data_IF_824237147937
#
_entry.id   IF_824237147937
#
_cell.length_a   1.000
_cell.length_b   1.000
_cell.length_c   1.000
_cell.angle_alpha   90.00
_cell.angle_beta   90.00
_cell.angle_gamma   90.00
#
_symmetry.space_group_name_H-M   'P 1'
#
loop_
_entity.id
_entity.type
_entity.pdbx_description
1 polymer ?
#
# COMPACT_ATOMS: atom_id res chain seq x y z
N UNK A 1 -0.46 -21.97 -4.36
CA UNK A 1 -0.50 -20.48 -3.50
C UNK A 1 0.87 -19.85 -3.52
N UNK A 2 0.15 -18.63 -3.30
CA UNK A 2 1.30 -17.81 -3.80
C UNK A 2 1.22 -16.22 -2.54
N UNK A 3 2.17 -16.22 -1.89
CA UNK A 3 2.15 -15.09 -0.43
C UNK A 3 3.25 -13.71 -0.70
N UNK A 4 2.40 -12.66 -1.15
CA UNK A 4 2.84 -11.63 -1.38
C UNK A 4 2.84 -10.48 0.24
N UNK A 5 3.82 -10.31 0.53
CA UNK A 5 4.09 -9.56 1.38
C UNK A 5 4.14 -8.07 1.49
N UNK A 6 3.28 -7.59 2.18
CA UNK A 6 3.23 -5.49 2.16
C UNK A 6 3.81 -5.23 3.11
N UNK A 7 4.48 -3.91 3.25
CA UNK A 7 5.13 -3.45 4.44
C UNK A 7 5.26 -1.66 4.42
N UNK A 8 5.05 -1.00 5.25
CA UNK A 8 5.37 0.04 5.21
C UNK A 8 6.83 0.32 5.33
N UNK A 9 7.63 1.44 4.51
CA UNK A 9 8.88 1.56 4.73
C UNK A 9 9.04 2.05 6.40
N UNK A 10 8.41 2.85 6.63
CA UNK A 10 7.78 3.83 7.91
C UNK A 10 6.56 3.24 8.90
N UNK A 11 6.61 3.72 9.81
CA UNK A 11 5.62 3.05 11.08
C UNK A 11 4.29 3.87 10.39
N UNK A 12 4.25 5.00 9.36
CA UNK A 12 3.00 5.93 9.18
C UNK A 12 2.30 5.84 7.45
N UNK A 13 3.04 4.06 6.73
CA UNK A 13 3.11 3.89 5.95
C UNK A 13 1.66 3.13 5.79
N UNK A 14 0.69 3.20 5.05
CA UNK A 14 -0.47 2.55 4.73
C UNK A 14 -0.21 1.07 4.50
N UNK A 15 0.23 -0.02 5.13
CA UNK A 15 0.32 -1.37 4.29
C UNK A 15 -0.75 -2.24 4.62
N UNK A 16 -2.03 -1.50 5.76
CA UNK A 16 -3.16 -2.13 5.43
C UNK A 16 -3.98 -1.94 4.41
N UNK A 17 -4.01 -0.69 4.17
CA UNK A 17 -5.18 0.06 3.00
C UNK A 17 -4.35 -0.50 1.34
N UNK A 18 -3.26 -0.76 1.56
CA UNK A 18 -2.43 -0.93 -0.04
C UNK A 18 -2.79 -2.58 -0.34
N UNK A 19 -2.70 -3.07 0.79
CA UNK A 19 -3.17 -4.63 0.75
C UNK A 19 -4.62 -4.96 0.37
N UNK A 20 -5.71 -4.48 1.15
CA UNK A 20 -6.70 -4.69 1.17
C UNK A 20 -7.07 -4.38 -0.48
N UNK A 21 -6.79 -2.59 -1.30
CA UNK A 21 -7.15 -2.52 -2.76
C UNK A 21 -6.38 -3.48 -3.26
N UNK A 22 -4.88 -4.55 -3.02
CA UNK A 22 -4.09 -5.23 -3.61
C UNK A 22 -4.97 -6.64 -3.99
N UNK A 23 -5.62 -6.96 -2.84
CA UNK A 23 -6.79 -8.06 -2.80
C UNK A 23 -8.05 -8.16 -3.89
N UNK A 24 -8.72 -6.76 -3.49
CA UNK A 24 -9.64 -6.17 -4.27
C UNK A 24 -9.49 -6.33 -6.08
N UNK A 25 -8.33 -5.74 -6.54
CA UNK A 25 -7.65 -5.90 -7.63
C UNK A 25 -7.62 -7.34 -8.28
N UNK A 26 -7.04 -8.08 -7.13
CA UNK A 26 -6.61 -9.23 -7.91
C UNK A 26 -8.03 -10.40 -7.78
N UNK A 27 -9.00 -9.86 -6.93
CA UNK A 27 -10.54 -10.77 -6.92
C UNK A 27 -11.11 -9.99 -8.47
N UNK A 28 -11.00 -8.76 -9.09
CA UNK A 28 -11.78 -8.12 -10.16
C UNK A 28 -10.39 -9.23 -10.92
N UNK A 29 -9.41 -9.35 -10.84
CA UNK A 29 -8.86 -10.08 -11.78
C UNK A 29 -9.19 -11.68 -11.79
N UNK A 30 -10.19 -11.94 -11.00
CA UNK A 30 -10.19 -13.54 -11.09
C UNK A 30 -10.07 -14.62 -10.25
N UNK A 31 -8.98 -13.86 -9.31
CA UNK A 31 -7.88 -14.81 -8.59
C UNK A 31 -9.04 -14.64 -6.97
N UNK A 32 -8.54 -16.05 -6.45
CA UNK A 32 -9.00 -16.12 -4.96
C UNK A 32 -8.46 -15.32 -4.09
N UNK A 33 -8.61 -15.03 -3.60
CA UNK A 33 -7.76 -13.79 -2.58
C UNK A 33 -7.65 -14.13 -0.80
N UNK A 34 -6.73 -14.05 -0.10
CA UNK A 34 -7.10 -13.83 1.00
C UNK A 34 -6.39 -12.91 1.82
N UNK A 35 -6.46 -11.65 2.24
CA UNK A 35 -5.90 -10.62 3.16
C UNK A 35 -6.11 -10.70 4.29
N UNK A 36 -4.58 -11.03 4.73
CA UNK A 36 -3.89 -10.78 6.07
C UNK A 36 -3.50 -9.27 6.98
N UNK A 37 -4.39 -8.70 7.77
CA UNK A 37 -4.26 -7.35 7.96
C UNK A 37 -3.07 -7.27 9.02
N UNK A 38 -2.46 -6.28 9.34
CA UNK A 38 -1.63 -6.22 10.20
C UNK A 38 -2.00 -6.45 11.46
N UNK A 39 -3.23 -6.46 11.83
CA UNK A 39 -3.89 -6.86 13.55
C UNK A 39 -4.02 -8.05 13.60
N UNK A 40 -3.90 -9.02 12.50
CA UNK A 40 -4.31 -10.00 12.65
C UNK A 40 -3.54 -10.85 13.49
N UNK A 41 -3.94 -11.60 14.43
CA UNK A 41 -2.17 -12.69 15.07
C UNK A 41 -2.95 -13.91 14.57
N UNK A 42 -2.54 -14.44 14.05
CA UNK A 42 -2.66 -15.96 12.80
C UNK A 42 -4.08 -16.15 12.65
N UNK A 43 -4.23 -16.26 11.75
CA UNK A 43 -4.95 -17.46 11.15
C UNK A 43 -6.73 -17.44 10.86
N UNK A 44 -7.53 -17.33 10.01
CA UNK A 44 -8.74 -17.72 9.55
C UNK A 44 -8.22 -18.31 8.58
N UNK A 45 -8.53 -20.14 8.42
CA UNK A 45 -8.71 -21.28 7.51
C UNK A 45 -9.68 -20.79 6.31
N UNK A 46 -8.80 -19.81 5.57
CA UNK A 46 -9.97 -19.88 4.29
C UNK A 46 -9.61 -20.92 3.37
N UNK A 47 -10.52 -21.34 2.46
CA UNK A 47 -10.04 -22.68 0.82
C UNK A 47 -9.02 -21.71 0.71
N UNK A 48 -7.47 -22.70 0.21
CA UNK A 48 -6.45 -22.52 -0.11
C UNK A 48 -6.73 -21.52 -1.29
N UNK A 49 -6.00 -20.30 -0.94
CA UNK A 49 -6.23 -19.20 -1.87
C UNK A 49 -5.41 -18.86 -3.03
N UNK A 50 -5.44 -19.05 -4.47
CA UNK A 50 -4.61 -18.48 -5.60
C UNK A 50 -3.51 -17.54 -4.95
N UNK A 51 -4.05 -16.55 -4.23
CA UNK A 51 -3.02 -15.47 -3.58
C UNK A 51 -3.14 -15.25 -2.19
N UNK A 52 -1.96 -15.03 -1.38
CA UNK A 52 -2.20 -14.68 0.11
C UNK A 52 -1.71 -13.38 0.18
N UNK A 53 -2.22 -12.07 0.39
CA UNK A 53 -1.99 -10.62 0.62
C UNK A 53 -1.44 -10.35 2.01
N UNK A 54 -0.46 -10.20 2.82
CA UNK A 54 -0.21 -10.28 3.86
C UNK A 54 0.07 -9.03 4.17
N UNK A 55 -0.48 -7.83 4.96
CA UNK A 55 0.20 -6.45 5.38
C UNK A 55 0.99 -7.08 7.15
N UNK A 56 2.23 -6.63 6.85
CA UNK A 56 2.82 -6.75 8.22
C UNK A 56 3.47 -4.83 8.65
N UNK A 57 3.41 -4.79 10.06
CA UNK A 57 3.71 -3.43 10.17
C UNK A 57 5.34 -3.34 9.94
N UNK A 58 5.92 -1.98 9.60
CA UNK A 58 7.31 -1.80 9.51
C UNK A 58 8.20 -2.09 9.60
N UNK A 59 8.92 -2.70 9.35
CA UNK A 59 10.67 -3.09 10.24
C UNK A 59 11.06 -2.46 11.31
N UNK A 60 10.86 -1.12 11.42
CA UNK A 60 10.59 -0.43 12.21
C UNK A 60 10.31 -0.55 13.58
N UNK A 61 9.00 -0.86 13.68
CA UNK A 61 8.44 -1.46 14.68
C UNK A 61 7.94 -2.48 14.95
N UNK A 62 8.30 -3.17 13.88
CA UNK A 62 7.87 -4.73 14.46
C UNK A 62 8.99 -5.51 13.67
N UNK A 63 9.54 -7.23 14.40
CA UNK A 63 10.01 -7.31 13.28
C UNK A 63 9.22 -8.91 12.30
N UNK A 64 7.85 -8.99 12.76
CA UNK A 64 7.01 -9.10 12.06
C UNK A 64 7.35 -9.88 10.37
N UNK A 65 7.79 -8.58 9.99
CA UNK A 65 7.79 -8.93 7.99
C UNK A 65 9.05 -9.46 8.05
N UNK A 66 10.18 -8.97 8.73
CA UNK A 66 11.38 -10.11 8.87
C UNK A 66 11.19 -11.33 8.71
N UNK A 67 10.38 -12.21 9.63
CA UNK A 67 10.31 -13.38 10.19
C UNK A 67 9.73 -13.98 8.56
N UNK A 68 8.25 -13.26 8.22
CA UNK A 68 7.41 -13.29 7.09
C UNK A 68 8.86 -13.72 5.29
N UNK A 69 9.40 -12.58 5.86
CA UNK A 69 10.40 -12.74 4.39
C UNK A 69 11.70 -13.74 4.74
N UNK A 70 11.76 -14.65 5.47
CA UNK A 70 12.87 -15.48 5.94
C UNK A 70 12.13 -16.79 5.09
N UNK A 71 10.64 -16.84 5.03
CA UNK A 71 9.51 -17.90 4.62
C UNK A 71 10.47 -17.26 3.02
N UNK A 72 10.86 -16.56 2.44
CA UNK A 72 11.00 -16.32 1.37
C UNK A 72 9.81 -15.61 0.31
N UNK A 73 9.66 -15.85 -0.74
CA UNK A 73 8.40 -15.44 -1.87
C UNK A 73 8.32 -13.51 -2.01
N UNK A 74 7.23 -13.04 -2.41
CA UNK A 74 7.20 -11.84 -3.04
C UNK A 74 6.90 -10.43 -2.14
N UNK A 75 7.84 -9.68 -2.39
CA UNK A 75 7.11 -8.84 -1.31
C UNK A 75 7.19 -7.21 -2.08
N UNK A 76 6.25 -6.31 -1.25
CA UNK A 76 5.74 -4.45 -2.22
C UNK A 76 6.55 -3.74 -0.75
N UNK A 77 7.18 -2.79 -0.78
CA UNK A 77 7.14 -2.21 -0.12
C UNK A 77 6.52 -0.41 -0.36
N UNK A 78 5.80 -0.02 1.08
CA UNK A 78 4.43 0.81 0.56
C UNK A 78 5.48 2.09 1.51
N UNK A 79 5.32 3.26 0.57
CA UNK A 79 5.94 4.83 1.18
C UNK A 79 4.60 5.13 0.77
N UNK A 80 5.00 6.47 1.52
CA UNK A 80 3.91 8.16 1.56
C UNK A 80 4.41 9.31 1.03
N UNK A 81 3.96 9.83 -0.16
CA UNK A 81 4.86 10.93 -0.78
C UNK A 81 4.47 11.96 -0.19
N UNK A 82 5.56 13.19 0.11
CA UNK A 82 6.06 13.62 1.02
C UNK A 82 6.28 13.10 2.42
N UNK A 83 5.83 12.63 2.97
CA UNK A 83 6.45 11.80 4.14
C UNK A 83 7.31 10.64 4.18
N UNK A 84 7.28 10.03 3.41
CA UNK A 84 8.49 8.65 3.39
C UNK A 84 9.41 9.27 2.53
N UNK A 85 10.77 8.73 3.37
CA UNK A 85 12.21 9.41 2.45
C UNK A 85 12.51 8.25 1.84
N UNK A 86 12.86 8.16 0.72
CA UNK A 86 13.36 7.08 -0.43
C UNK A 86 14.83 6.60 0.53
N UNK A 87 15.73 6.98 1.31
CA UNK A 87 16.35 6.10 2.29
C UNK A 87 16.03 5.19 3.28
N UNK A 88 14.45 5.44 3.03
CA UNK A 88 14.24 4.72 4.51
C UNK A 88 13.20 3.29 3.52
N UNK A 89 12.65 3.45 2.70
CA UNK A 89 12.00 2.70 1.67
C UNK A 89 13.21 2.44 1.07
N UNK A 90 14.82 2.28 0.81
CA UNK A 90 15.26 1.09 -0.05
C UNK A 90 16.00 0.38 1.27
N UNK A 91 16.20 0.99 2.14
CA UNK A 91 16.52 0.46 3.43
C UNK A 91 15.77 -1.27 4.31
N UNK A 92 14.49 -0.90 4.20
CA UNK A 92 13.65 -1.44 4.06
C UNK A 92 13.29 -2.83 3.08
N UNK A 93 13.48 -2.07 1.44
CA UNK A 93 13.52 -3.22 0.43
C UNK A 93 15.04 -4.25 0.57
N UNK A 94 16.20 -3.24 1.15
CA UNK A 94 17.01 -4.16 1.45
C UNK A 94 17.27 -4.87 2.39
N UNK A 95 16.52 -4.99 3.61
CA UNK A 95 16.48 -5.53 4.63
C UNK A 95 15.70 -6.54 4.34
N UNK A 96 14.68 -7.09 3.66
CA UNK A 96 13.18 -7.81 3.23
C UNK A 96 14.28 -8.71 2.02
N UNK A 97 15.25 -8.28 1.16
CA UNK A 97 16.46 -8.87 0.28
C UNK A 97 16.99 -9.47 0.82
N UNK A 98 17.77 -9.12 1.91
CA UNK A 98 18.43 -10.04 2.86
C UNK A 98 17.79 -11.09 3.96
N UNK A 99 16.80 -10.70 4.30
CA UNK A 99 16.01 -11.55 4.72
C UNK A 99 15.72 -12.64 4.07
N UNK A 100 15.31 -12.65 2.39
CA UNK A 100 15.01 -13.72 1.73
C UNK A 100 13.93 -13.74 0.85
N UNK A 101 12.97 -12.20 1.17
CA UNK A 101 11.86 -11.78 -0.04
C UNK A 101 12.55 -11.20 -1.20
N UNK A 102 11.87 -11.91 -2.14
CA UNK A 102 12.33 -10.94 -3.29
C UNK A 102 11.33 -9.30 -3.08
N UNK A 103 11.63 -8.15 -3.68
CA UNK A 103 10.93 -7.32 -3.84
C UNK A 103 10.52 -7.10 -4.85
N UNK A 104 9.38 -7.09 -5.81
CA UNK A 104 8.97 -6.93 -6.94
C UNK A 104 8.95 -5.86 -7.11
N UNK A 105 8.30 -4.77 -6.11
CA UNK A 105 7.65 -3.75 -6.69
C UNK A 105 7.55 -2.82 -5.44
N UNK A 106 7.86 -1.25 -5.35
CA UNK A 106 7.06 -0.33 -4.38
C UNK A 106 5.94 0.39 -4.86
N UNK A 107 4.79 0.35 -3.84
CA UNK A 107 4.03 1.75 -3.76
C UNK A 107 3.93 3.04 -3.11
N UNK A 108 3.77 3.79 -4.05
CA UNK A 108 3.95 5.39 -3.66
C UNK A 108 2.15 5.55 -3.38
N UNK A 109 2.30 6.24 -2.27
CA UNK A 109 0.38 6.54 -1.88
C UNK A 109 0.96 8.00 -1.67
N UNK A 110 -0.14 9.07 -1.86
CA UNK A 110 -0.14 10.20 -2.35
C UNK A 110 -1.29 10.54 -0.78
N UNK A 111 -1.04 11.41 -0.10
CA UNK A 111 -2.03 11.76 1.18
C UNK A 111 -2.89 12.47 0.28
N UNK A 112 -3.13 13.23 -0.57
CA UNK A 112 -4.21 13.94 -1.19
C UNK A 112 -4.91 13.28 -2.51
N UNK A 113 -5.15 12.25 -2.55
CA UNK A 113 -5.94 11.28 -3.72
C UNK A 113 -7.42 11.75 -3.58
N UNK A 114 -7.82 12.75 -2.33
CA UNK A 114 -9.00 13.26 -2.14
C UNK A 114 -8.83 14.89 -2.35
N UNK A 115 -8.29 15.43 -2.55
CA UNK A 115 -8.17 16.90 -2.88
C UNK A 115 -7.67 17.55 -4.09
N UNK A 116 -8.88 16.72 -5.29
CA UNK A 116 -8.95 17.46 -6.81
C UNK A 116 -9.43 18.57 -5.90
N UNK A 117 -9.13 19.88 -6.61
CA UNK A 117 -9.00 21.23 -6.84
C UNK A 117 -10.59 21.64 -7.28
N UNK A 118 -11.75 21.96 -7.35
CA UNK A 118 -12.87 22.22 -7.97
C UNK A 118 -13.07 23.52 -8.24
N UNK A 119 -11.72 24.08 -9.05
CA UNK A 119 -11.99 25.63 -8.63
C UNK A 119 -12.64 26.51 -10.19
N UNK A 120 -13.64 25.89 -9.25
CA UNK A 120 -14.92 27.06 -10.28
C UNK A 120 -14.55 28.29 -10.39
N UNK A 121 -13.57 28.58 -11.43
CA UNK A 121 -13.59 29.77 -12.06
C UNK A 121 -14.98 30.28 -12.45
N UNK A 122 -16.08 31.01 -11.84
CA UNK A 122 -16.70 31.89 -12.34
C UNK A 122 -16.48 33.19 -12.57
N UNK A 123 -15.64 33.17 -13.98
CA UNK A 123 -14.98 33.91 -14.57
C UNK A 123 -16.22 34.64 -15.81
N UNK A 124 -17.05 35.83 -15.44
CA UNK A 124 -17.67 36.36 -17.01
C UNK A 124 -18.53 36.71 -17.18
N UNK A 125 -19.57 37.41 -16.69
CA UNK A 125 -20.75 38.07 -17.21
C UNK A 125 -21.24 39.67 -16.91
N UNK A 126 -19.85 40.36 -16.75
CA UNK A 126 -20.61 41.95 -17.23
C UNK A 126 -21.77 42.12 -17.83
N UNK A 127 -22.71 42.58 -16.97
CA UNK A 127 -23.71 43.72 -17.74
C UNK A 127 -23.52 45.25 -17.78
N UNK A 128 -22.84 45.93 -17.52
CA UNK A 128 -22.96 47.03 -17.96
C UNK A 128 -23.74 47.16 -19.13
N UNK A 129 -25.03 48.14 -18.69
CA UNK A 129 -25.72 48.73 -19.97
C UNK A 129 -27.33 48.96 -18.69
N UNK A 130 -27.78 50.04 -18.55
CA UNK A 130 -27.57 51.04 -19.27
C UNK A 130 -28.70 52.21 -18.00
N UNK A 131 -28.72 53.37 -18.14
CA UNK A 131 -29.63 54.64 -17.84
C UNK A 131 -30.79 54.52 -18.54
N UNK A 132 -31.73 54.68 -17.55
CA UNK A 132 -33.39 54.77 -18.63
C UNK A 132 -34.43 55.22 -17.15
#
# INVERSE_FOLDING_TARGET
MQTLLVTGATAGDPADAVAWELGAAATEAGQTVAVIPTSASNGVPHPEPDLTVIAAPSPETSSRVVRLASGGGFAIVVATAGSTRFRDAQRTAELLRRAGAQVVAAVLVSKNAGHGSNGHRSNGRRSRLGRG
#
